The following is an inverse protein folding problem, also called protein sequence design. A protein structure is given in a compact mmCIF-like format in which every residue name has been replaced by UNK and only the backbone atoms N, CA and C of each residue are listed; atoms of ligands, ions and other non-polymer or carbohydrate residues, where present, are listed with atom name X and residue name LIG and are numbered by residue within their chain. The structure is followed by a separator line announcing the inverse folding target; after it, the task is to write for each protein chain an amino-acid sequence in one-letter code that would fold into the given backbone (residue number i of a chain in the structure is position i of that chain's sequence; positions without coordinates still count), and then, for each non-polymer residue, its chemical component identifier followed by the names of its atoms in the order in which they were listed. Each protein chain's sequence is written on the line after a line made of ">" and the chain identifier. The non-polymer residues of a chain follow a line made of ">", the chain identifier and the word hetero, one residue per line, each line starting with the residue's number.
data_IF_282808085051
#
_entry.id   IF_282808085051
#
_cell.length_a   1.000
_cell.length_b   1.000
_cell.length_c   1.000
_cell.angle_alpha   90.00
_cell.angle_beta   90.00
_cell.angle_gamma   90.00
#
_symmetry.space_group_name_H-M   'P 1'
#
loop_
_entity.id
_entity.type
_entity.pdbx_description
1 polymer ?
#
# COMPACT_ATOMS: atom_id res chain seq x y z
N UNK A 1 4.95 12.89 -19.13
CA UNK A 1 5.18 11.37 -18.62
C UNK A 1 4.32 11.18 -17.64
N UNK A 2 3.88 10.05 -17.15
CA UNK A 2 2.95 10.17 -16.15
C UNK A 2 3.71 9.72 -15.23
N UNK A 3 3.49 10.54 -13.66
CA UNK A 3 4.57 10.10 -12.61
C UNK A 3 3.80 9.02 -12.21
N UNK A 4 4.21 8.04 -12.10
CA UNK A 4 3.25 6.42 -11.19
C UNK A 4 4.18 6.45 -10.05
N UNK A 5 3.71 6.45 -8.85
CA UNK A 5 4.29 6.16 -8.05
C UNK A 5 3.82 4.62 -6.81
N UNK A 6 5.05 3.76 -6.59
CA UNK A 6 4.46 3.12 -6.46
C UNK A 6 5.21 2.56 -4.80
N UNK A 7 4.80 2.05 -4.15
CA UNK A 7 4.74 1.72 -2.55
C UNK A 7 4.51 0.28 -1.91
N UNK A 8 5.80 -0.33 -1.37
CA UNK A 8 5.51 -1.76 -0.89
C UNK A 8 5.83 -1.68 0.54
N UNK A 9 4.66 -1.73 1.80
CA UNK A 9 5.22 -2.26 3.19
C UNK A 9 5.49 -3.30 2.99
N UNK A 10 6.70 -4.06 3.91
CA UNK A 10 6.45 -5.12 4.18
C UNK A 10 6.20 -5.16 5.70
N UNK A 11 5.57 -5.47 6.72
CA UNK A 11 5.16 -6.19 7.74
C UNK A 11 6.68 -6.32 8.21
N UNK A 12 7.24 -5.80 9.35
CA UNK A 12 8.13 -5.84 10.59
C UNK A 12 7.66 -6.88 11.67
N UNK A 13 6.73 -6.47 12.04
CA UNK A 13 5.45 -6.67 13.98
C UNK A 13 5.06 -7.84 13.86
N UNK A 14 5.06 -8.33 14.71
CA UNK A 14 4.65 -9.73 15.31
C UNK A 14 2.42 -9.24 15.35
N UNK A 15 2.17 -10.71 14.65
CA UNK A 15 0.62 -10.21 14.48
C UNK A 15 0.00 -9.76 15.91
N UNK A 16 -1.18 -9.39 16.02
CA UNK A 16 -1.82 -8.91 16.93
C UNK A 16 -3.08 -8.36 16.82
N UNK A 17 -4.19 -7.90 18.01
CA UNK A 17 -6.03 -8.19 17.19
C UNK A 17 -5.83 -6.34 16.13
N UNK A 18 -4.84 -5.46 16.47
CA UNK A 18 -4.62 -4.35 15.79
C UNK A 18 -3.03 -4.30 15.36
N UNK A 19 -3.00 -4.02 14.01
CA UNK A 19 -2.09 -3.10 13.71
C UNK A 19 -2.19 -2.20 12.73
N UNK A 20 -1.58 -1.61 13.07
CA UNK A 20 -1.34 -0.12 12.44
C UNK A 20 -0.08 0.09 11.40
N UNK A 21 -0.58 0.98 10.30
CA UNK A 21 0.62 1.42 9.51
C UNK A 21 0.50 2.56 9.15
N UNK A 22 1.57 3.68 9.61
CA UNK A 22 1.36 5.32 9.36
C UNK A 22 2.46 4.89 7.98
N UNK A 23 2.28 5.30 7.27
CA UNK A 23 3.17 6.10 6.18
C UNK A 23 3.30 7.69 5.59
N UNK A 24 4.85 7.64 5.77
CA UNK A 24 4.62 9.50 5.74
C UNK A 24 6.16 9.45 4.72
N UNK A 25 6.02 11.00 4.57
CA UNK A 25 7.07 11.32 3.58
C UNK A 25 6.92 10.58 2.05
N UNK A 26 5.29 10.16 1.82
CA UNK A 26 5.33 9.50 0.01
C UNK A 26 5.25 10.88 -0.57
N UNK A 27 5.24 11.00 -1.94
CA UNK A 27 5.41 11.67 -3.05
C UNK A 27 3.96 12.36 -3.04
N UNK A 28 3.56 13.89 -2.87
CA UNK A 28 2.37 13.82 -3.03
C UNK A 28 1.33 13.51 -3.99
N UNK A 29 0.47 13.11 -3.67
CA UNK A 29 -0.44 11.97 -4.58
C UNK A 29 -2.00 12.94 -4.71
N UNK A 30 -1.84 12.64 -6.35
CA UNK A 30 -2.59 13.09 -6.91
C UNK A 30 -4.39 12.68 -6.35
N UNK A 31 -4.87 13.30 -5.53
CA UNK A 31 -6.25 12.92 -5.24
C UNK A 31 -7.40 12.57 -5.75
N UNK A 32 -7.32 13.43 -7.25
CA UNK A 32 -8.25 13.28 -8.36
C UNK A 32 -8.73 12.15 -9.09
N UNK A 33 -7.48 11.36 -9.13
CA UNK A 33 -6.91 10.30 -9.36
C UNK A 33 -7.63 8.74 -8.54
N UNK A 34 -7.70 7.66 -8.99
CA UNK A 34 -7.86 6.08 -7.98
C UNK A 34 -6.00 6.17 -7.59
N UNK A 35 -6.43 5.75 -6.04
CA UNK A 35 -5.01 5.35 -5.34
C UNK A 35 -5.59 4.14 -5.29
N UNK A 36 -4.69 3.10 -5.60
CA UNK A 36 -4.66 1.53 -5.36
C UNK A 36 -4.08 1.30 -3.65
N UNK A 37 -4.97 0.58 -3.10
CA UNK A 37 -4.21 0.05 -1.84
C UNK A 37 -4.77 -1.57 -1.59
N UNK A 38 -3.72 -2.67 -2.22
CA UNK A 38 -4.01 -3.97 -2.05
C UNK A 38 -3.35 -4.39 -0.66
N UNK A 39 -3.82 -5.55 0.06
CA UNK A 39 -3.52 -6.12 1.03
C UNK A 39 -2.80 -7.89 0.67
N UNK A 40 -1.86 -7.98 1.04
CA UNK A 40 -1.21 -9.27 0.89
C UNK A 40 -0.95 -9.71 2.44
N UNK A 41 -2.87 -10.71 3.15
CA UNK A 41 -2.67 -11.24 4.30
C UNK A 41 -2.45 -12.99 3.81
N UNK A 42 -2.45 -13.11 5.36
CA UNK A 42 -2.38 -14.82 5.43
C UNK A 42 -3.52 -15.20 6.72
N UNK A 43 -3.85 -16.33 6.63
CA UNK A 43 -4.68 -16.90 7.66
C UNK A 43 -5.74 -16.63 8.14
N UNK A 44 -6.12 -15.62 7.24
CA UNK A 44 -8.12 -15.00 7.15
C UNK A 44 -9.22 -16.16 6.46
N UNK A 45 -9.58 -16.49 7.43
CA UNK A 45 -10.64 -18.13 7.07
C UNK A 45 -11.87 -18.13 6.36
N UNK A 46 -11.95 -16.67 7.06
CA UNK A 46 -13.69 -15.95 6.64
C UNK A 46 -14.09 -14.88 7.10
N UNK A 47 -15.37 -14.20 7.14
CA UNK A 47 -15.54 -13.02 7.07
C UNK A 47 -16.47 -13.29 8.39
N UNK A 48 -16.74 -14.02 8.97
CA UNK A 48 -17.50 -14.78 10.07
C UNK A 48 -16.69 -15.02 11.23
N UNK A 49 -16.17 -14.33 12.20
CA UNK A 49 -15.08 -14.15 13.20
C UNK A 49 -13.90 -14.47 13.11
N UNK A 50 -13.55 -14.36 11.92
CA UNK A 50 -12.17 -14.55 11.40
C UNK A 50 -11.63 -14.36 10.59
N UNK A 51 -11.85 -12.77 10.51
CA UNK A 51 -11.67 -11.50 9.26
C UNK A 51 -10.76 -10.67 9.72
N UNK A 52 -10.31 -9.56 9.38
CA UNK A 52 -9.69 -8.12 9.59
C UNK A 52 -10.86 -7.08 8.75
N UNK A 53 -11.25 -5.80 9.72
CA UNK A 53 -11.62 -4.72 9.56
C UNK A 53 -10.91 -3.58 9.29
N UNK A 54 -11.03 -3.64 7.98
CA UNK A 54 -9.74 -2.23 7.39
C UNK A 54 -10.13 -0.66 6.94
N UNK A 55 -9.49 -0.10 7.87
CA UNK A 55 -9.83 1.46 7.71
C UNK A 55 -8.62 2.53 7.16
N UNK A 56 -8.74 3.65 6.45
CA UNK A 56 -7.75 4.41 6.30
C UNK A 56 -8.12 5.38 6.20
N UNK A 57 -7.53 6.15 7.47
CA UNK A 57 -7.34 7.44 8.43
C UNK A 57 -8.79 7.71 8.69
N UNK A 58 -8.81 6.63 9.80
CA UNK A 58 -10.17 6.30 10.39
C UNK A 58 -11.11 6.11 9.75
N UNK A 59 -11.65 5.93 8.64
CA UNK A 59 -12.53 5.82 7.69
C UNK A 59 -12.93 4.50 7.37
N UNK A 60 -13.73 3.75 7.55
CA UNK A 60 -13.80 2.21 6.95
C UNK A 60 -14.24 1.88 5.86
N UNK A 61 -12.98 1.28 5.25
CA UNK A 61 -12.89 0.70 3.95
C UNK A 61 -13.82 -0.56 3.97
N UNK A 62 -13.78 -1.74 4.68
CA UNK A 62 -14.11 -3.19 4.40
C UNK A 62 -13.84 -4.01 5.52
N UNK A 63 -14.46 -5.11 5.39
CA UNK A 63 -13.89 -6.63 5.97
C UNK A 63 -13.61 -7.41 5.29
N UNK A 64 -11.88 -7.50 5.24
CA UNK A 64 -11.35 -8.72 4.39
C UNK A 64 -11.74 -10.09 5.18
N UNK A 65 -11.46 -11.05 4.45
CA UNK A 65 -11.00 -12.49 5.13
C UNK A 65 -11.56 -13.64 3.99
N UNK A 66 -11.26 -14.90 4.22
CA UNK A 66 -11.25 -15.83 3.15
C UNK A 66 -9.80 -15.80 2.33
N UNK A 67 -10.18 -17.04 1.45
CA UNK A 67 -9.26 -17.21 0.40
C UNK A 67 -9.28 -16.45 -0.57
N UNK A 68 -8.05 -15.92 -1.00
CA UNK A 68 -8.07 -15.65 -2.87
C UNK A 68 -8.21 -16.26 -3.51
N UNK A 69 -8.74 -17.05 -4.95
CA UNK A 69 -9.27 -17.21 -6.05
C UNK A 69 -7.79 -18.14 -6.11
N UNK A 70 -6.78 -17.49 -6.12
CA UNK A 70 -5.32 -18.46 -6.06
C UNK A 70 -4.25 -18.75 -5.37
N UNK A 71 -5.49 -18.52 -4.53
CA UNK A 71 -4.50 -19.45 -2.85
C UNK A 71 -5.02 -20.46 -2.69
N UNK A 72 -4.00 -21.63 -2.52
CA UNK A 72 -4.02 -23.04 -2.11
C UNK A 72 -4.61 -23.07 -0.30
N UNK A 73 -5.54 -23.65 -0.18
CA UNK A 73 -6.30 -23.51 1.54
C UNK A 73 -7.60 -22.80 1.73
N UNK A 74 -7.87 -23.43 2.80
CA UNK A 74 -9.31 -22.58 3.45
C UNK A 74 -8.71 -21.61 3.67
N UNK A 75 -7.61 -21.10 4.76
CA UNK A 75 -7.53 -19.96 5.29
C UNK A 75 -5.90 -19.46 4.81
N UNK A 76 -5.56 -19.86 3.37
CA UNK A 76 -4.77 -19.24 2.93
C UNK A 76 -4.65 -17.55 2.85
N UNK A 77 -5.77 -16.61 3.67
CA UNK A 77 -5.74 -15.09 3.74
C UNK A 77 -6.03 -14.51 2.24
N UNK A 78 -6.32 -13.78 2.23
CA UNK A 78 -6.72 -12.32 0.82
C UNK A 78 -5.70 -11.35 0.94
N UNK A 79 -5.68 -11.42 -0.70
CA UNK A 79 -4.48 -11.10 -1.58
C UNK A 79 -5.08 -10.46 -2.60
N UNK A 80 -5.01 -8.58 -2.45
CA UNK A 80 -5.39 -7.80 -3.12
C UNK A 80 -4.59 -8.02 -4.58
N UNK A 81 -4.68 -8.45 -5.90
CA UNK A 81 -4.40 -8.11 -7.06
C UNK A 81 -4.63 -7.08 -7.89
N UNK A 82 -3.44 -6.84 -8.48
CA UNK A 82 -3.81 -5.57 -9.70
C UNK A 82 -2.70 -4.68 -10.70
N UNK A 83 -3.41 -4.15 -11.44
CA UNK A 83 -2.71 -3.17 -11.95
C UNK A 83 -2.65 -1.51 -11.99
N UNK A 84 -1.75 -1.08 -12.43
CA UNK A 84 -2.39 0.69 -12.07
C UNK A 84 -1.62 0.99 -13.62
N UNK A 85 -2.70 1.59 -14.56
CA UNK A 85 -2.07 2.68 -15.88
C UNK A 85 -2.91 3.42 -16.16
N UNK A 86 -2.23 4.63 -16.82
CA UNK A 86 -3.54 5.67 -17.45
C UNK A 86 -4.16 6.21 -16.04
N UNK A 87 -3.11 6.50 -14.97
CA UNK A 87 -4.37 7.25 -13.49
C UNK A 87 -5.35 6.58 -13.26
N UNK A 88 -5.04 5.27 -13.60
CA UNK A 88 -6.31 4.17 -13.07
C UNK A 88 -5.85 3.10 -12.72
N UNK A 89 -6.88 2.08 -11.96
CA UNK A 89 -6.42 1.35 -11.07
C UNK A 89 -7.42 -0.12 -11.58
N UNK A 90 -7.35 -0.92 -11.79
CA UNK A 90 -7.78 -1.95 -12.38
C UNK A 90 -7.70 -3.44 -11.36
N UNK A 91 -8.74 -3.98 -10.83
CA UNK A 91 -8.52 -5.21 -10.40
C UNK A 91 -8.10 -6.32 -10.91
N UNK A 92 -7.69 -6.98 -10.64
CA UNK A 92 -7.11 -8.87 -11.14
C UNK A 92 -7.86 -9.64 -10.55
N UNK A 93 -8.14 -11.16 -10.81
CA UNK A 93 -8.93 -12.49 -10.20
C UNK A 93 -10.01 -12.07 -9.32
N UNK A 94 -10.18 -11.94 -8.36
CA UNK A 94 -12.04 -11.79 -7.88
C UNK A 94 -11.34 -10.56 -6.64
N UNK A 95 -10.20 -9.70 -7.14
CA UNK A 95 -9.71 -7.96 -6.44
C UNK A 95 -11.19 -7.15 -7.98
N UNK A 96 -11.67 -6.32 -6.98
CA UNK A 96 -12.14 -5.18 -7.50
C UNK A 96 -11.98 -4.14 -7.68
N UNK A 97 -11.15 -3.33 -8.62
CA UNK A 97 -11.23 -1.78 -8.12
C UNK A 97 -12.42 -0.67 -8.16
N UNK A 98 -13.03 -0.72 -6.80
CA UNK A 98 -14.18 -0.18 -6.04
C UNK A 98 -13.18 0.46 -4.85
N UNK A 99 -13.91 1.28 -4.38
CA UNK A 99 -14.04 1.81 -2.99
C UNK A 99 -13.99 1.48 -1.35
N UNK A 100 -14.59 -0.22 -1.63
CA UNK A 100 -14.22 -0.66 -0.37
C UNK A 100 -14.06 -2.21 -0.73
N UNK A 101 -13.45 -2.68 0.43
CA UNK A 101 -13.07 -4.32 0.32
C UNK A 101 -14.40 -5.11 1.20
N UNK A 102 -14.33 -6.83 0.31
CA UNK A 102 -15.30 -7.49 1.15
C UNK A 102 -14.58 -8.72 0.80
N UNK A 103 -14.42 -9.68 1.62
CA UNK A 103 -14.23 -11.07 1.79
C UNK A 103 -12.72 -11.25 0.88
N UNK A 104 -12.98 -11.89 0.11
CA UNK A 104 -11.56 -11.84 -0.49
C UNK A 104 -10.70 -11.04 -1.32
N UNK A 105 -11.66 -10.29 -2.13
CA UNK A 105 -11.62 -8.81 -2.40
C UNK A 105 -10.55 -7.82 -1.46
N UNK A 106 -9.31 -7.66 -1.77
CA UNK A 106 -8.21 -7.12 -0.71
C UNK A 106 -7.50 -5.65 -1.49
N UNK A 107 -8.46 -5.38 -2.00
CA UNK A 107 -8.13 -4.09 -3.32
C UNK A 107 -8.97 -3.20 -3.01
N UNK A 108 -8.78 -2.00 -2.73
CA UNK A 108 -9.88 -0.74 -2.64
C UNK A 108 -8.78 0.28 -3.53
N UNK A 109 -9.93 1.26 -4.21
CA UNK A 109 -9.60 2.94 -4.63
C UNK A 109 -9.55 3.54 -3.27
N UNK A 110 -8.85 3.97 -2.61
CA UNK A 110 -8.44 4.59 -1.47
C UNK A 110 -8.87 6.19 -1.52
N UNK A 111 -8.86 6.66 -2.69
CA UNK A 111 -8.81 8.07 -3.12
C UNK A 111 -9.67 9.13 -2.46
N UNK A 112 -11.07 8.52 -1.77
CA UNK A 112 -11.75 8.80 -1.24
C UNK A 112 -11.55 9.23 0.37
N UNK A 113 -11.10 8.79 0.99
CA UNK A 113 -10.39 7.99 2.08
C UNK A 113 -9.10 8.80 2.88
N UNK A 114 -8.85 9.45 1.49
CA UNK A 114 -7.30 10.22 1.88
C UNK A 114 -7.55 11.99 2.48
N UNK A 115 -7.03 12.30 3.23
CA UNK A 115 -7.38 13.62 4.29
C UNK A 115 -6.58 14.62 3.84
N UNK A 116 -4.71 14.23 3.20
CA UNK A 116 -3.84 14.47 3.17
C UNK A 116 -3.27 13.65 1.96
N UNK A 117 -1.89 14.25 1.13
CA UNK A 117 -1.09 13.80 0.05
C UNK A 117 0.22 13.36 0.57
N UNK A 118 0.78 13.44 1.06
CA UNK A 118 2.17 13.02 1.57
C UNK A 118 1.88 11.81 2.69
N UNK A 119 1.10 11.58 3.54
CA UNK A 119 1.13 10.72 4.68
C UNK A 119 -0.64 9.57 4.23
N UNK A 120 -0.58 8.34 5.03
CA UNK A 120 -2.00 7.81 5.28
C UNK A 120 -1.74 7.01 6.83
N UNK A 121 -2.44 6.49 7.28
CA UNK A 121 -2.68 5.32 7.69
C UNK A 121 -3.93 4.26 7.55
N UNK A 122 -2.96 3.13 7.96
CA UNK A 122 -3.82 1.51 7.36
C UNK A 122 -3.95 1.09 8.31
N UNK A 123 -5.12 0.86 9.31
CA UNK A 123 -5.55 0.22 10.14
C UNK A 123 -6.19 -1.19 10.02
N UNK A 124 -5.36 -2.41 10.35
CA UNK A 124 -6.37 -3.68 10.79
C UNK A 124 -6.92 -4.13 12.24
N UNK A 125 -8.56 -4.22 12.12
CA UNK A 125 -9.08 -4.63 13.63
C UNK A 125 -9.95 -6.07 13.30
N UNK A 126 -9.32 -6.96 14.10
CA UNK A 126 -9.09 -8.40 14.23
C UNK A 126 -10.75 -8.37 14.51
N UNK A 127 -11.87 -9.35 13.58
CA UNK A 127 -12.95 -9.16 13.79
C UNK A 127 -13.68 -9.00 14.96
N UNK A 128 -13.18 -10.66 15.86
CA UNK A 128 -13.52 -10.82 17.30
C UNK A 128 -12.20 -10.14 18.24
N UNK A 129 -13.27 -9.94 19.29
CA UNK A 129 -12.30 -9.13 20.34
C UNK A 129 -12.33 -10.43 21.40
N UNK A 130 -11.66 -11.52 21.10
CA UNK A 130 -11.50 -12.76 22.28
C UNK A 130 -10.81 -11.89 23.07
N UNK A 131 -10.90 -13.21 24.42
CA UNK A 131 -10.25 -12.86 25.66
C UNK A 131 -8.70 -12.84 24.99
N UNK A 132 -7.78 -12.15 26.09
CA UNK A 132 -6.03 -12.01 25.66
C UNK A 132 -5.23 -13.09 25.37
N UNK A 133 -6.21 -14.37 25.36
CA UNK A 133 -5.20 -15.58 25.20
C UNK A 133 -5.79 -16.65 24.18
N UNK A 134 -6.74 -16.14 23.41
CA UNK A 134 -6.70 -16.68 22.09
C UNK A 134 -6.11 -15.79 20.98
N UNK A 135 -5.63 -16.81 20.21
CA UNK A 135 -4.76 -16.47 19.21
C UNK A 135 -5.25 -15.57 18.08
N UNK A 136 -5.13 -14.51 17.78
CA UNK A 136 -5.95 -13.64 16.57
C UNK A 136 -5.24 -13.26 15.75
N UNK A 137 -4.96 -14.42 14.78
CA UNK A 137 -4.30 -14.82 13.68
C UNK A 137 -4.71 -13.73 12.28
N UNK A 138 -4.63 -12.90 11.75
CA UNK A 138 -4.57 -12.07 10.88
C UNK A 138 -3.66 -11.86 10.28
N UNK A 139 -2.24 -12.07 10.36
CA UNK A 139 -1.13 -11.07 9.70
C UNK A 139 -0.91 -10.80 8.36
N UNK A 140 -0.64 -9.23 8.66
CA UNK A 140 -0.52 -8.88 7.19
C UNK A 140 0.79 -8.71 7.17
N UNK A 141 1.38 -9.43 5.55
CA UNK A 141 2.94 -9.60 4.97
C UNK A 141 3.04 -8.28 4.52
N UNK A 142 2.55 -7.53 3.45
CA UNK A 142 2.40 -6.76 2.35
C UNK A 142 1.36 -5.70 2.37
N UNK A 143 1.92 -4.61 2.29
CA UNK A 143 0.64 -3.61 2.13
C UNK A 143 1.00 -2.83 0.40
N UNK A 144 0.52 -2.83 -0.55
CA UNK A 144 0.93 -1.93 -1.82
C UNK A 144 0.16 -1.19 -2.24
N UNK A 145 0.62 0.04 -2.67
CA UNK A 145 0.22 1.48 -3.16
C UNK A 145 0.48 1.68 -4.38
N UNK A 146 -0.42 2.22 -5.07
CA UNK A 146 -0.03 2.57 -6.20
C UNK A 146 -1.22 3.81 -7.05
N UNK A 147 -0.13 5.05 -6.66
CA UNK A 147 -0.85 6.20 -6.90
C UNK A 147 -0.02 7.38 -7.99
N UNK A 148 -1.07 8.23 -8.36
CA UNK A 148 -0.29 9.03 -9.46
C UNK A 148 -0.10 10.35 -8.59
N UNK A 149 1.16 10.54 -8.84
CA UNK A 149 1.96 11.59 -8.09
C UNK A 149 1.49 12.70 -8.87
N UNK A 150 1.71 14.31 -8.09
CA UNK A 150 1.63 14.96 -8.64
C UNK A 150 2.90 16.12 -8.46
N UNK A 151 4.38 15.03 -8.15
CA UNK A 151 5.85 15.85 -7.89
C UNK A 151 5.81 16.17 -9.41
N UNK A 152 5.90 17.15 -9.54
CA UNK A 152 6.81 17.48 -10.78
C UNK A 152 8.48 16.98 -10.68
N UNK A 153 8.78 16.49 -11.73
CA UNK A 153 10.39 16.34 -11.94
C UNK A 153 10.81 17.52 -11.77
N UNK A 154 11.94 18.44 -10.98
CA UNK A 154 12.27 19.41 -11.14
C UNK A 154 14.14 19.40 -11.83
N UNK A 155 14.29 20.40 -12.66
CA UNK A 155 15.41 20.43 -13.43
C UNK A 155 16.72 21.06 -11.98
N UNK A 156 17.70 20.54 -11.68
CA UNK A 156 18.61 21.23 -10.84
C UNK A 156 20.22 21.32 -11.58
N UNK A 157 19.99 22.30 -11.55
CA UNK A 157 21.37 22.73 -12.41
C UNK A 157 22.86 22.81 -11.55
N UNK A 158 23.64 21.90 -11.93
CA UNK A 158 25.18 21.58 -10.79
C UNK A 158 25.76 22.96 -11.91
N UNK A 159 25.79 23.79 -10.77
CA UNK A 159 26.91 24.78 -10.89
C UNK A 159 28.44 24.43 -10.64
N UNK A 160 29.14 23.34 -10.75
CA UNK A 160 30.01 23.04 -10.49
C UNK A 160 30.25 22.14 -11.98
N UNK A 161 31.70 23.19 -12.93
CA UNK A 161 32.08 23.15 -13.72
C UNK A 161 33.33 21.98 -13.17
N UNK A 162 33.73 20.51 -13.30
CA UNK A 162 34.69 19.88 -12.86
C UNK A 162 35.67 20.01 -14.45
N UNK A 163 36.93 20.54 -13.87
CA UNK A 163 38.16 20.73 -15.20
C UNK A 163 38.99 19.32 -14.96
N UNK A 164 38.84 18.49 -15.54
CA UNK A 164 40.10 17.55 -15.30
C UNK A 164 41.20 17.23 -16.16
N UNK A 165 42.04 16.29 -15.97
CA UNK A 165 43.05 15.95 -16.92
C UNK A 165 42.53 14.66 -17.87
N UNK A 166 43.48 14.69 -19.41
CA UNK A 166 42.97 13.80 -19.78
C UNK A 166 43.27 12.03 -19.29
N UNK A 167 43.53 12.12 -18.46
CA UNK A 167 43.91 10.77 -18.03
C UNK A 167 43.57 10.11 -16.68
N UNK A 168 42.75 11.21 -16.45
CA UNK A 168 41.99 10.79 -15.10
C UNK A 168 41.03 9.82 -15.17
N UNK A 169 40.86 8.52 -14.07
CA UNK A 169 39.82 7.65 -14.71
C UNK A 169 38.06 7.90 -13.79
N UNK A 170 38.14 8.11 -13.54
CA UNK A 170 36.60 8.73 -12.71
C UNK A 170 36.65 10.14 -12.16
N UNK A 171 35.60 10.80 -12.24
CA UNK A 171 34.65 11.93 -11.00
C UNK A 171 33.51 11.09 -10.47
N UNK A 172 33.49 11.38 -9.39
CA UNK A 172 32.05 11.24 -8.65
C UNK A 172 31.49 12.40 -8.25
N UNK A 173 30.50 12.69 -9.32
CA UNK A 173 29.78 14.06 -8.55
C UNK A 173 28.51 13.51 -7.60
N UNK A 174 28.37 14.53 -6.63
CA UNK A 174 27.54 14.75 -5.55
C UNK A 174 26.22 15.19 -5.86
N UNK A 175 24.94 15.03 -6.08
CA UNK A 175 24.07 15.54 -6.21
C UNK A 175 22.98 16.04 -5.01
N UNK A 176 22.19 16.92 -4.34
CA UNK A 176 21.80 17.39 -3.34
C UNK A 176 20.61 17.68 -3.66
N UNK A 177 19.29 16.58 -3.71
CA UNK A 177 17.99 17.12 -4.30
C UNK A 177 17.22 16.26 -2.48
N UNK A 178 16.19 17.26 -2.65
CA UNK A 178 14.72 17.35 -1.60
C UNK A 178 14.76 18.63 -1.17
N UNK A 179 13.80 18.83 -0.71
CA UNK A 179 12.70 19.77 0.01
C UNK A 179 11.88 19.06 1.28
#
# INVERSE_FOLDING_TARGET
>A
MEEISTLALVNETNCAATMNYVIADMNPIDTSKTIGLSVHGSQFCNITGDGSYVSVNNQPVGLIGGKDTNNIGACSGSTGTFYYQNQQLYGLSDDTANVTMHGPDALADISPYLTGTTELEVRFDYQLETPPNFPQSNPIWQLFFAYTSICEAFETTLTERVKMCANVSSVQLEATGGQ
#
